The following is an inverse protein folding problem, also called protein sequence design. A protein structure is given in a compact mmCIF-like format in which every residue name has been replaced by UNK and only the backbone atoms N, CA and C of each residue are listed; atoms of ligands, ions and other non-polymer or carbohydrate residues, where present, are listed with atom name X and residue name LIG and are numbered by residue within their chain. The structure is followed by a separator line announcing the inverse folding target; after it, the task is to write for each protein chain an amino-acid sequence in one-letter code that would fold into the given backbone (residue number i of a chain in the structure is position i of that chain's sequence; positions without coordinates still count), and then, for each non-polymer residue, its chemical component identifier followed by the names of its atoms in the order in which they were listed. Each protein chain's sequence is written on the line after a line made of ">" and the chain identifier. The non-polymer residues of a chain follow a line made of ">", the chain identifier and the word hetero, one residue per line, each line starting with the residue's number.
data_IF_212505085306
#
_entry.id   IF_212505085306
#
_cell.length_a   1.000
_cell.length_b   1.000
_cell.length_c   1.000
_cell.angle_alpha   90.00
_cell.angle_beta   90.00
_cell.angle_gamma   90.00
#
_symmetry.space_group_name_H-M   'P 1'
#
loop_
_entity.id
_entity.type
_entity.pdbx_description
1 polymer ?
#
# COMPACT_ATOMS: atom_id res chain seq x y z
N UNK A 1 3.72 9.83 -15.08
CA UNK A 1 3.46 11.36 -15.23
C UNK A 1 3.93 11.74 -16.16
N UNK A 2 2.97 12.13 -17.16
CA UNK A 2 3.28 13.15 -18.53
C UNK A 2 3.70 14.79 -18.56
N UNK A 3 2.44 15.35 -17.40
CA UNK A 3 2.31 16.47 -17.39
C UNK A 3 1.21 16.94 -16.24
N UNK A 4 1.42 18.45 -15.93
CA UNK A 4 0.66 18.96 -14.53
C UNK A 4 0.03 20.23 -15.16
N UNK A 5 -0.70 20.85 -15.10
CA UNK A 5 -1.36 22.32 -15.31
C UNK A 5 -2.74 22.77 -14.66
N UNK A 6 -2.44 24.10 -14.35
CA UNK A 6 -3.58 24.36 -12.93
C UNK A 6 -4.36 24.88 -14.03
N UNK A 7 -5.87 24.80 -13.94
CA UNK A 7 -7.01 25.56 -14.30
C UNK A 7 -8.16 25.25 -13.43
N UNK A 8 -9.09 26.93 -13.40
CA UNK A 8 -9.93 26.89 -12.22
C UNK A 8 -9.63 26.55 -10.98
N UNK A 9 -8.73 26.92 -10.57
CA UNK A 9 -8.26 26.13 -9.14
C UNK A 9 -8.53 25.07 -8.78
N UNK A 10 -7.82 24.08 -9.94
CA UNK A 10 -7.58 22.34 -9.56
C UNK A 10 -6.53 22.33 -10.55
N UNK A 11 -5.72 21.41 -9.84
CA UNK A 11 -4.75 20.99 -10.55
C UNK A 11 -5.01 19.33 -11.36
N UNK A 12 -4.45 19.58 -12.27
CA UNK A 12 -4.44 18.07 -13.09
C UNK A 12 -3.40 17.67 -13.85
N UNK A 13 -3.11 16.33 -13.38
CA UNK A 13 -2.05 15.23 -13.67
C UNK A 13 -2.53 14.60 -15.03
N UNK A 14 -1.48 15.04 -15.71
CA UNK A 14 -1.64 13.75 -16.91
C UNK A 14 -1.04 12.63 -16.99
N UNK A 15 -1.08 11.58 -17.33
CA UNK A 15 -0.25 10.58 -16.46
C UNK A 15 -0.43 9.06 -17.45
N UNK A 16 -0.25 8.23 -17.68
CA UNK A 16 -0.21 7.03 -18.52
C UNK A 16 -1.64 5.98 -17.81
N UNK A 17 -2.38 6.04 -18.58
CA UNK A 17 -3.05 5.46 -18.19
C UNK A 17 -3.32 3.54 -18.76
N UNK A 18 -3.19 3.28 -17.30
CA UNK A 18 -3.23 1.67 -17.45
C UNK A 18 -4.57 0.77 -17.38
N UNK A 19 -4.50 0.28 -18.71
CA UNK A 19 -6.03 -0.63 -18.71
C UNK A 19 -6.12 -2.02 -17.49
N UNK A 20 -7.13 -2.16 -16.92
CA UNK A 20 -7.16 -3.31 -16.20
C UNK A 20 -8.16 -2.95 -14.86
N UNK A 21 -8.04 -3.54 -13.75
CA UNK A 21 -9.01 -3.14 -12.65
C UNK A 21 -8.26 -3.54 -11.42
N UNK A 22 -8.57 -2.85 -10.30
CA UNK A 22 -8.08 -2.67 -9.21
C UNK A 22 -7.80 -3.58 -8.37
N UNK A 23 -6.93 -3.96 -7.38
CA UNK A 23 -6.91 -5.44 -6.69
C UNK A 23 -8.37 -5.38 -6.23
N UNK A 24 -8.76 -4.27 -5.24
CA UNK A 24 -9.69 -3.86 -4.87
C UNK A 24 -10.84 -4.63 -5.28
N UNK A 25 -10.89 -3.89 -7.19
CA UNK A 25 -12.14 -4.36 -7.68
C UNK A 25 -12.05 -6.30 -8.00
N UNK A 26 -11.03 -6.81 -8.51
CA UNK A 26 -10.59 -7.73 -8.76
C UNK A 26 -11.45 -8.79 -7.66
N UNK A 27 -11.08 -8.55 -6.12
CA UNK A 27 -11.08 -9.57 -5.20
C UNK A 27 -13.27 -9.28 -5.03
N UNK A 28 -13.68 -8.19 -5.00
CA UNK A 28 -14.57 -8.05 -5.57
C UNK A 28 -15.50 -8.72 -6.11
N UNK A 29 -15.18 -8.76 -7.58
CA UNK A 29 -15.68 -9.25 -8.50
C UNK A 29 -15.21 -10.94 -8.59
N UNK A 30 -14.22 -11.64 -8.49
CA UNK A 30 -13.61 -12.60 -8.26
C UNK A 30 -13.07 -13.55 -7.38
N UNK A 31 -13.52 -12.79 -6.10
CA UNK A 31 -12.80 -13.41 -5.05
C UNK A 31 -11.65 -13.24 -4.88
N UNK A 32 -11.49 -13.69 -3.13
CA UNK A 32 -9.75 -13.76 -2.60
C UNK A 32 -8.84 -14.57 -3.75
N UNK A 33 -7.65 -14.42 -3.43
CA UNK A 33 -6.20 -14.71 -4.16
C UNK A 33 -6.14 -16.02 -3.65
N UNK A 34 -5.29 -17.06 -4.51
CA UNK A 34 -4.64 -18.11 -3.60
C UNK A 34 -3.38 -17.41 -3.56
N UNK A 35 -2.71 -18.05 -2.18
CA UNK A 35 -1.41 -18.09 -1.99
C UNK A 35 -0.36 -17.68 -2.97
N UNK A 36 -0.24 -18.86 -4.00
CA UNK A 36 0.22 -19.09 -5.46
C UNK A 36 -0.08 -17.67 -6.35
N UNK A 37 -1.13 -17.20 -6.69
CA UNK A 37 -1.71 -16.34 -7.14
C UNK A 37 -1.27 -14.99 -6.71
N UNK A 38 -1.52 -14.73 -5.49
CA UNK A 38 -0.85 -13.58 -4.98
C UNK A 38 0.81 -13.36 -5.20
N UNK A 39 1.65 -14.46 -4.76
CA UNK A 39 2.86 -14.78 -5.26
C UNK A 39 3.36 -14.28 -6.69
N UNK A 40 1.74 -14.26 -7.98
CA UNK A 40 3.00 -14.04 -9.03
C UNK A 40 2.16 -12.59 -9.06
N UNK A 41 1.50 -11.76 -8.69
CA UNK A 41 1.06 -10.15 -8.33
C UNK A 41 2.06 -9.67 -7.48
N UNK A 42 2.40 -10.15 -6.89
CA UNK A 42 3.11 -9.15 -5.63
C UNK A 42 4.11 -9.43 -5.64
N UNK A 43 5.08 -10.41 -6.25
CA UNK A 43 6.58 -10.26 -6.28
C UNK A 43 6.92 -9.42 -7.57
N UNK A 44 6.48 -9.34 -8.53
CA UNK A 44 7.08 -7.76 -9.74
C UNK A 44 6.95 -6.64 -8.78
N UNK A 45 5.77 -6.35 -7.84
CA UNK A 45 5.61 -5.21 -7.05
C UNK A 45 7.16 -5.07 -6.21
N UNK A 46 6.78 -6.09 -5.81
CA UNK A 46 8.34 -6.12 -4.43
C UNK A 46 9.68 -5.47 -5.07
N UNK A 47 9.48 -5.89 -6.36
CA UNK A 47 11.15 -5.72 -6.82
C UNK A 47 10.92 -4.44 -7.59
N UNK A 48 9.75 -3.83 -8.25
CA UNK A 48 9.91 -2.18 -8.39
C UNK A 48 10.28 -1.14 -7.32
N UNK A 49 9.57 -1.74 -6.04
CA UNK A 49 9.31 -0.93 -5.00
C UNK A 49 10.95 -0.89 -4.52
N UNK A 50 11.59 -1.73 -4.68
CA UNK A 50 13.19 -2.09 -4.04
C UNK A 50 13.51 -1.06 -4.62
N UNK A 51 14.08 -1.14 -6.50
CA UNK A 51 14.41 -0.38 -7.12
C UNK A 51 14.12 1.46 -7.06
N UNK A 52 12.93 1.68 -6.57
CA UNK A 52 12.72 3.15 -6.02
C UNK A 52 13.43 3.68 -4.72
N UNK A 53 13.45 2.78 -3.93
CA UNK A 53 13.93 2.79 -2.53
C UNK A 53 15.13 2.48 -2.63
N UNK A 54 15.95 2.20 -3.41
CA UNK A 54 17.35 2.36 -3.49
C UNK A 54 17.63 4.02 -4.34
N UNK A 55 16.85 4.27 -4.93
CA UNK A 55 16.49 5.72 -5.32
C UNK A 55 16.13 6.77 -3.83
N UNK A 56 16.22 6.37 -2.86
CA UNK A 56 15.43 7.26 -1.87
C UNK A 56 14.05 7.79 -1.91
N UNK A 57 13.26 6.78 -2.75
CA UNK A 57 11.81 7.10 -2.90
C UNK A 57 10.88 6.70 -2.57
N UNK A 58 9.27 6.46 -1.81
CA UNK A 58 9.11 6.04 -0.64
C UNK A 58 7.41 6.41 -1.58
N UNK A 59 6.55 5.48 -1.73
CA UNK A 59 5.40 5.32 -2.38
C UNK A 59 4.38 6.30 -1.22
N UNK A 60 3.79 5.75 -0.25
CA UNK A 60 3.37 6.09 1.27
C UNK A 60 1.91 5.85 0.58
N UNK A 61 1.63 5.41 -0.43
CA UNK A 61 -0.02 5.16 -0.41
C UNK A 61 -0.62 4.05 -1.21
N UNK A 62 0.53 2.93 -0.65
CA UNK A 62 -0.02 1.31 -1.52
C UNK A 62 -1.26 1.43 -0.91
N UNK A 63 -1.71 0.68 -1.25
CA UNK A 63 -3.21 0.05 -1.37
C UNK A 63 -3.81 -0.96 -2.57
N UNK A 64 -4.79 -1.88 -2.30
CA UNK A 64 -5.45 -2.55 -2.97
C UNK A 64 -6.22 -1.41 -4.29
N UNK A 65 -6.53 0.13 -4.15
CA UNK A 65 -7.14 0.53 -4.93
C UNK A 65 -6.05 1.51 -5.98
N UNK A 66 -4.70 1.19 -5.12
CA UNK A 66 -3.51 1.95 -6.16
C UNK A 66 -2.92 0.41 -6.90
N UNK A 67 -3.45 -0.61 -7.05
CA UNK A 67 -3.02 -1.49 -7.77
C UNK A 67 -3.43 -2.30 -8.80
N UNK A 68 -3.35 -1.89 -10.06
CA UNK A 68 -3.98 -2.32 -11.22
C UNK A 68 -3.53 -3.24 -12.07
N UNK A 69 -4.30 -4.88 -11.87
CA UNK A 69 -3.90 -5.61 -12.56
C UNK A 69 -4.58 -5.60 -13.74
N UNK A 70 -3.47 -6.00 -14.76
CA UNK A 70 -4.29 -5.71 -16.01
C UNK A 70 -4.52 -7.55 -16.55
N UNK A 71 -4.70 -7.15 -17.77
CA UNK A 71 -5.91 -8.77 -18.44
C UNK A 71 -4.46 -9.71 -18.96
N UNK A 72 -3.38 -9.33 -18.87
CA UNK A 72 -1.87 -10.09 -19.07
C UNK A 72 -1.32 -10.47 -18.01
N UNK A 73 -2.06 -10.54 -16.51
CA UNK A 73 -1.80 -10.54 -15.67
C UNK A 73 -0.48 -9.88 -14.30
N UNK A 74 -0.08 -9.14 -15.70
CA UNK A 74 0.84 -8.07 -15.00
C UNK A 74 0.64 -7.10 -13.39
N UNK A 75 0.67 -6.63 -12.92
CA UNK A 75 0.30 -5.72 -11.66
C UNK A 75 1.22 -4.34 -11.64
N UNK A 76 0.09 -3.20 -11.84
CA UNK A 76 1.38 -1.53 -11.52
C UNK A 76 0.85 -1.64 -10.63
N UNK A 77 1.70 -0.48 -9.67
CA UNK A 77 1.15 0.30 -9.09
C UNK A 77 1.01 2.14 -9.56
N UNK A 78 0.25 2.38 -9.05
CA UNK A 78 -0.51 4.11 -9.40
C UNK A 78 -0.28 4.46 -8.53
N UNK A 79 -0.49 5.84 -8.88
CA UNK A 79 -0.32 7.13 -8.00
C UNK A 79 0.83 7.09 -6.53
N UNK A 80 2.19 7.33 -7.16
CA UNK A 80 3.22 7.67 -6.12
C UNK A 80 2.82 9.02 -5.28
N UNK A 81 2.31 8.91 -4.12
CA UNK A 81 2.01 9.73 -3.22
C UNK A 81 2.71 11.33 -3.14
N UNK A 82 3.16 11.62 -4.37
CA UNK A 82 4.10 12.68 -4.73
C UNK A 82 2.69 14.09 -4.83
N UNK A 83 1.54 14.18 -4.45
CA UNK A 83 0.46 14.93 -4.10
C UNK A 83 0.78 15.90 -2.46
N UNK A 84 2.14 15.05 -1.79
CA UNK A 84 2.32 15.87 -0.35
C UNK A 84 3.89 16.66 -1.11
N UNK A 85 4.48 16.32 -1.76
CA UNK A 85 5.78 17.40 -2.36
C UNK A 85 5.39 18.25 -3.26
N UNK A 86 4.63 18.50 -4.05
CA UNK A 86 4.04 19.40 -5.15
C UNK A 86 3.59 20.55 -4.20
N UNK A 87 3.15 20.91 -3.19
CA UNK A 87 2.35 21.28 -2.76
C UNK A 87 2.61 22.41 -1.08
N UNK A 88 4.03 21.99 -1.22
CA UNK A 88 4.99 22.82 -0.28
C UNK A 88 5.16 24.07 -0.76
N UNK A 89 4.04 25.37 -0.83
CA UNK A 89 4.38 26.58 -0.85
C UNK A 89 5.41 27.13 -0.26
N UNK A 90 6.43 28.02 -0.86
CA UNK A 90 7.09 28.88 -0.16
C UNK A 90 6.60 29.90 0.18
N UNK A 91 5.33 29.90 0.93
CA UNK A 91 5.02 30.92 2.16
C UNK A 91 4.27 30.77 3.06
N UNK A 92 5.23 29.69 3.41
CA UNK A 92 4.96 29.40 5.31
C UNK A 92 3.71 29.10 5.75
N UNK A 93 2.87 29.13 4.69
CA UNK A 93 1.07 28.61 5.05
C UNK A 93 0.92 27.50 5.45
N UNK A 94 1.27 26.90 6.19
CA UNK A 94 0.63 25.16 6.46
C UNK A 94 -0.65 25.05 6.20
N UNK A 95 -1.46 25.17 5.42
CA UNK A 95 -2.56 24.59 4.90
C UNK A 95 -2.43 23.15 4.98
N UNK A 96 -2.74 22.26 5.72
CA UNK A 96 -2.84 21.21 6.10
C UNK A 96 -4.04 20.71 4.81
N UNK A 97 -3.65 20.61 3.64
CA UNK A 97 -4.32 19.20 3.10
C UNK A 97 -4.28 17.88 3.97
N UNK A 98 -5.84 18.03 4.20
CA UNK A 98 -5.95 16.81 5.02
C UNK A 98 -5.90 15.66 4.04
N UNK A 99 -4.82 15.16 3.79
CA UNK A 99 -4.53 13.77 3.35
C UNK A 99 -5.37 12.82 4.01
N UNK A 100 -6.40 12.46 3.27
CA UNK A 100 -7.02 10.92 3.75
C UNK A 100 -5.90 10.08 3.95
N UNK A 101 -5.65 9.76 4.77
CA UNK A 101 -5.29 8.45 4.77
C UNK A 101 -5.83 7.13 4.73
N UNK A 102 -5.97 6.57 4.16
CA UNK A 102 -5.98 4.95 4.29
C UNK A 102 -5.94 4.35 5.82
N UNK A 103 -6.62 4.45 6.76
CA UNK A 103 -6.20 4.00 8.24
C UNK A 103 -5.83 2.59 8.07
N UNK A 104 -6.22 1.45 7.62
CA UNK A 104 -6.27 0.38 6.98
C UNK A 104 -4.76 -0.01 6.71
N UNK A 105 -4.24 0.33 5.79
CA UNK A 105 -3.18 0.63 4.77
C UNK A 105 -1.97 1.51 5.17
N UNK A 106 -1.95 2.90 5.94
CA UNK A 106 -1.06 3.65 6.52
C UNK A 106 -0.54 3.03 7.61
N UNK A 107 0.67 3.34 8.07
CA UNK A 107 1.39 2.76 9.21
C UNK A 107 1.45 3.92 10.11
N UNK A 108 1.33 3.98 11.12
CA UNK A 108 1.68 4.70 12.07
C UNK A 108 2.20 6.18 12.05
N UNK A 109 3.38 5.98 11.17
CA UNK A 109 4.20 7.03 11.37
C UNK A 109 4.27 7.64 10.42
N UNK A 110 3.17 7.35 9.31
CA UNK A 110 2.39 8.55 8.24
C UNK A 110 1.58 9.44 9.07
N UNK A 111 1.17 9.29 10.36
CA UNK A 111 0.17 10.14 11.08
C UNK A 111 0.80 11.35 11.96
N UNK A 112 2.03 11.16 12.68
CA UNK A 112 2.77 11.59 13.36
C UNK A 112 3.44 12.98 12.19
N UNK A 113 3.50 13.84 13.35
CA UNK A 113 4.27 14.84 12.67
C UNK A 113 5.58 15.03 11.82
N UNK A 114 6.44 14.22 13.24
CA UNK A 114 7.92 13.84 13.16
C UNK A 114 8.28 12.15 12.67
N UNK A 115 6.94 11.42 12.25
CA UNK A 115 7.13 10.30 11.88
C UNK A 115 8.19 10.00 10.51
N UNK A 116 9.52 9.08 11.08
CA UNK A 116 9.88 8.32 10.07
C UNK A 116 9.60 7.49 9.08
N UNK A 117 9.14 8.49 8.10
CA UNK A 117 9.05 7.35 7.08
C UNK A 117 9.82 7.58 6.23
N UNK A 118 9.71 5.64 5.68
CA UNK A 118 10.87 5.12 4.78
C UNK A 118 10.30 3.56 3.96
N UNK A 119 10.81 3.27 3.39
CA UNK A 119 10.97 1.87 2.70
C UNK A 119 9.60 0.73 3.72
N UNK A 120 10.17 0.73 4.91
CA UNK A 120 9.71 0.01 5.77
C UNK A 120 8.11 0.81 6.11
N UNK A 121 7.46 2.01 5.37
CA UNK A 121 6.49 2.25 5.75
C UNK A 121 5.24 1.52 4.58
N UNK A 122 6.50 1.79 3.26
CA UNK A 122 5.61 0.68 1.72
C UNK A 122 5.56 -0.68 2.42
N UNK A 123 6.40 -1.17 2.87
CA UNK A 123 6.39 -2.77 3.74
C UNK A 123 5.41 -3.02 4.04
N UNK A 124 4.92 -2.15 4.88
CA UNK A 124 3.86 -2.17 6.05
C UNK A 124 2.40 -2.03 4.88
N UNK A 125 2.54 -1.41 4.24
CA UNK A 125 1.48 -0.90 3.24
C UNK A 125 0.97 -2.17 1.96
N UNK A 126 2.19 -3.34 1.91
CA UNK A 126 2.30 -3.81 0.89
C UNK A 126 1.43 -5.35 1.52
N UNK A 127 2.39 -5.15 2.62
CA UNK A 127 1.36 -6.26 3.56
C UNK A 127 0.24 -6.60 3.85
N UNK A 128 -0.36 -5.64 4.01
CA UNK A 128 -1.50 -5.00 4.61
C UNK A 128 -2.35 -5.00 3.08
N UNK A 129 -2.01 -5.07 2.10
CA UNK A 129 -2.59 -5.45 0.77
C UNK A 129 -2.31 -6.84 0.19
N UNK A 130 -1.70 -7.09 1.00
CA UNK A 130 -1.25 -8.84 0.85
C UNK A 130 -2.15 -9.16 1.70
N UNK A 131 -2.75 -8.82 2.97
CA UNK A 131 -3.94 -9.44 3.60
C UNK A 131 -5.45 -9.14 3.00
N UNK A 132 -5.45 -8.04 2.57
CA UNK A 132 -6.90 -8.05 1.96
C UNK A 132 -6.77 -8.56 0.70
N UNK A 133 -5.68 -8.99 0.04
CA UNK A 133 -5.88 -10.08 -1.37
C UNK A 133 -6.46 -11.38 -0.91
N UNK A 134 -5.60 -11.69 0.51
CA UNK A 134 -5.89 -13.54 0.75
C UNK A 134 -7.40 -13.48 1.64
N UNK A 135 -7.76 -12.39 2.30
CA UNK A 135 -9.18 -12.42 3.59
C UNK A 135 -10.22 -11.86 2.50
N UNK A 136 -10.04 -11.09 1.63
CA UNK A 136 -11.36 -10.32 0.79
C UNK A 136 -11.74 -8.88 2.10
N UNK A 137 -11.22 -8.61 3.08
CA UNK A 137 -11.48 -7.82 4.03
C UNK A 137 -10.14 -6.82 4.61
N UNK A 138 -10.64 -5.75 4.44
CA UNK A 138 -9.48 -4.81 4.82
C UNK A 138 -9.22 -4.88 6.33
N UNK A 139 -7.42 -4.94 6.51
CA UNK A 139 -6.91 -5.25 7.87
C UNK A 139 -7.74 -3.91 8.88
N UNK A 140 -7.88 -4.34 10.28
CA UNK A 140 -8.30 -3.42 11.07
C UNK A 140 -7.40 -1.96 11.17
N UNK A 141 -7.88 -1.20 11.61
CA UNK A 141 -7.02 -0.02 12.17
C UNK A 141 -6.01 0.25 12.21
N UNK A 142 -5.14 0.59 11.82
CA UNK A 142 -3.69 0.52 12.67
C UNK A 142 -3.12 1.11 14.04
N UNK A 143 -4.56 2.03 14.63
CA UNK A 143 -4.50 1.82 16.02
C UNK A 143 -5.16 0.80 17.11
N UNK A 144 -5.70 -0.16 16.02
CA UNK A 144 -6.66 -1.00 16.99
C UNK A 144 -6.48 -2.06 16.94
N UNK A 145 -5.58 -2.58 15.81
CA UNK A 145 -4.97 -3.63 15.49
C UNK A 145 -4.66 -4.37 16.62
N UNK A 146 -4.69 -5.58 17.14
CA UNK A 146 -3.76 -6.60 17.81
C UNK A 146 -2.79 -7.16 17.53
N UNK A 147 -1.69 -7.41 17.58
CA UNK A 147 -0.87 -8.42 16.98
C UNK A 147 -1.28 -10.00 16.35
N UNK A 148 -2.44 -10.25 17.42
CA UNK A 148 -2.94 -12.14 16.97
C UNK A 148 -3.65 -11.75 15.80
N UNK A 149 -4.30 -10.43 15.59
CA UNK A 149 -5.37 -10.09 14.52
C UNK A 149 -4.99 -11.01 13.41
N UNK A 150 -3.71 -10.91 12.50
CA UNK A 150 -3.09 -11.70 11.97
C UNK A 150 -3.20 -13.31 11.47
N UNK A 151 -2.80 -13.38 12.43
CA UNK A 151 -3.08 -15.05 12.96
C UNK A 151 -3.98 -16.08 13.26
N UNK A 152 -4.61 -15.28 14.31
CA UNK A 152 -6.22 -15.82 13.95
C UNK A 152 -6.79 -16.20 12.04
N UNK A 153 -6.77 -14.76 11.63
CA UNK A 153 -7.45 -15.13 10.30
C UNK A 153 -6.58 -16.58 9.62
N UNK A 154 -5.62 -16.35 9.92
CA UNK A 154 -4.59 -18.15 8.72
C UNK A 154 -5.26 -19.12 9.64
N UNK A 155 -5.66 -19.23 10.95
CA UNK A 155 -6.06 -20.25 11.71
C UNK A 155 -7.78 -20.28 11.36
N UNK A 156 -8.83 -19.42 11.32
CA UNK A 156 -9.79 -19.24 10.55
C UNK A 156 -10.60 -19.91 9.19
N UNK A 157 -8.83 -19.25 8.34
CA UNK A 157 -9.71 -20.06 7.14
C UNK A 157 -8.74 -20.88 6.34
N UNK A 158 -7.77 -21.55 7.38
CA UNK A 158 -7.33 -23.04 7.35
C UNK A 158 -6.22 -23.59 6.33
N UNK A 159 -5.52 -21.76 6.55
CA UNK A 159 -4.17 -21.71 5.52
C UNK A 159 -2.79 -22.28 6.71
N UNK A 160 -2.93 -23.60 6.92
CA UNK A 160 -1.93 -24.42 7.70
C UNK A 160 -0.61 -24.15 6.56
N UNK A 161 -0.35 -24.25 5.68
CA UNK A 161 0.69 -24.32 5.08
C UNK A 161 1.53 -22.94 4.75
N UNK A 162 0.68 -21.68 5.51
CA UNK A 162 1.47 -20.23 5.26
C UNK A 162 1.80 -19.94 6.48
N UNK A 163 2.59 -20.83 7.64
CA UNK A 163 3.21 -20.20 8.52
C UNK A 163 4.26 -19.33 8.13
N UNK A 164 5.26 -19.45 6.88
CA UNK A 164 6.01 -18.44 6.78
C UNK A 164 5.50 -17.54 6.04
N UNK A 165 4.18 -16.87 5.31
CA UNK A 165 3.23 -16.00 5.37
C UNK A 165 2.84 -15.20 6.28
N UNK A 166 1.80 -15.89 6.96
CA UNK A 166 1.61 -15.24 7.99
C UNK A 166 2.90 -14.93 9.09
N UNK A 167 4.40 -15.18 8.89
CA UNK A 167 5.29 -14.45 10.11
C UNK A 167 6.08 -13.43 8.95
N UNK A 168 5.77 -13.29 7.73
CA UNK A 168 6.04 -12.26 6.82
C UNK A 168 5.05 -11.11 6.60
N UNK A 169 3.42 -11.57 7.46
CA UNK A 169 2.59 -10.23 7.08
C UNK A 169 2.74 -9.74 8.68
N UNK A 170 3.17 -10.65 9.94
CA UNK A 170 2.91 -10.28 11.12
C UNK A 170 4.45 -9.53 11.46
N UNK A 171 5.66 -9.45 10.88
CA UNK A 171 6.62 -8.71 10.79
C UNK A 171 6.62 -7.44 9.94
N UNK A 172 5.66 -7.56 8.98
CA UNK A 172 5.63 -6.26 8.16
C UNK A 172 4.87 -5.37 8.40
N UNK A 173 4.06 -5.64 9.10
CA UNK A 173 2.76 -5.07 9.73
C UNK A 173 2.69 -4.45 11.04
N UNK A 174 3.87 -4.70 11.70
CA UNK A 174 4.78 -4.56 13.02
C UNK A 174 4.50 -3.26 13.40
N UNK A 175 3.88 -2.64 14.23
CA UNK A 175 3.51 -1.45 14.69
C UNK A 175 4.86 -0.58 15.32
N UNK A 176 6.11 -1.31 15.60
CA UNK A 176 7.20 -0.47 15.87
C UNK A 176 8.14 -0.70 14.54
N UNK A 177 8.07 0.55 13.52
CA UNK A 177 8.53 0.59 11.87
C UNK A 177 10.21 -0.19 12.08
N UNK A 178 10.68 -0.27 13.16
CA UNK A 178 12.31 -1.00 13.19
C UNK A 178 12.43 -2.62 13.27
N UNK A 179 11.07 -2.92 13.61
CA UNK A 179 10.49 -4.60 13.91
C UNK A 179 10.17 -4.87 12.24
N UNK A 180 9.97 -4.04 11.05
CA UNK A 180 9.93 -4.45 9.97
C UNK A 180 10.87 -4.47 9.19
N UNK A 181 10.67 -5.49 8.11
CA UNK A 181 11.90 -5.43 6.91
C UNK A 181 12.30 -3.94 6.64
N UNK A 182 13.70 -3.88 6.24
CA UNK A 182 14.12 -2.77 5.90
C UNK A 182 14.77 -2.87 4.58
#
# INVERSE_FOLDING_TARGET
>A
VYDYFLQNNTGYLIMEYVPGMTLREHVKEKGVFTIEQMYDVIGPIVNDLAKIHEMGIVHRDISPDNIILQANGVAKVIDFGTARTVMQKEDGTNKTMTVMLRQQYAPKEQYLPNGHVGAWSDIYSLCATIYFMLFGKDPENVFEREAKDVANEFRENELSDAQKLLHVLEKGMSEDCKKRYQ
#
